data_IF_513313939722
#
_entry.id   IF_513313939722
#
_cell.length_a   1.000
_cell.length_b   1.000
_cell.length_c   1.000
_cell.angle_alpha   90.00
_cell.angle_beta   90.00
_cell.angle_gamma   90.00
#
_symmetry.space_group_name_H-M   'P 1'
#
loop_
_entity.id
_entity.type
_entity.pdbx_description
1 polymer ?
#
# COMPACT_ATOMS: atom_id res chain seq x y z
N UNK A 1 39.42 10.23 10.15
CA UNK A 1 38.63 9.20 10.68
C UNK A 1 38.67 7.75 10.05
N UNK A 2 38.79 7.28 11.53
CA UNK A 2 39.64 5.28 10.47
C UNK A 2 38.34 5.04 9.63
N UNK A 3 37.87 3.67 8.91
CA UNK A 3 37.10 3.35 8.53
C UNK A 3 35.99 2.80 9.36
N UNK A 4 36.93 2.07 10.71
CA UNK A 4 35.79 1.20 11.50
C UNK A 4 34.97 2.91 12.24
N UNK A 5 35.14 3.31 12.61
CA UNK A 5 34.42 4.46 13.39
C UNK A 5 33.24 5.15 12.54
N UNK A 6 33.15 5.08 10.97
CA UNK A 6 32.16 5.08 9.87
C UNK A 6 31.51 3.97 9.83
N UNK A 7 31.97 2.82 9.80
CA UNK A 7 31.12 1.34 9.90
C UNK A 7 29.98 1.59 11.18
N UNK A 8 30.42 1.99 12.73
CA UNK A 8 29.72 2.12 13.53
C UNK A 8 28.39 2.84 13.22
N UNK A 9 28.87 4.21 13.34
CA UNK A 9 27.82 5.30 12.52
C UNK A 9 26.96 4.81 11.35
N UNK A 10 27.32 4.75 10.41
CA UNK A 10 26.50 3.90 9.63
C UNK A 10 25.34 2.78 9.77
N UNK A 11 25.81 1.71 10.70
CA UNK A 11 24.98 0.93 11.59
C UNK A 11 24.37 1.47 12.16
N UNK A 12 24.59 2.43 13.08
CA UNK A 12 23.83 2.75 14.19
C UNK A 12 22.97 4.22 13.61
N UNK A 13 23.17 4.67 12.54
CA UNK A 13 22.10 5.64 11.59
C UNK A 13 21.31 4.41 11.11
N UNK A 14 21.83 3.47 10.35
CA UNK A 14 20.70 2.70 9.58
C UNK A 14 19.79 1.60 10.44
N UNK A 15 20.03 1.74 12.10
CA UNK A 15 19.24 0.67 12.54
C UNK A 15 17.87 1.80 13.08
N UNK A 16 18.28 2.82 13.33
CA UNK A 16 17.56 3.64 13.75
C UNK A 16 16.64 3.74 12.81
N UNK A 17 17.01 4.41 11.70
CA UNK A 17 15.71 4.18 10.55
C UNK A 17 15.15 3.23 10.04
N UNK A 18 15.23 2.26 10.37
CA UNK A 18 14.76 0.68 10.09
C UNK A 18 14.22 0.45 11.12
N UNK A 19 14.11 1.18 12.34
CA UNK A 19 12.84 1.06 13.29
C UNK A 19 11.88 1.87 13.28
N UNK A 20 12.80 3.35 12.94
CA UNK A 20 11.60 4.12 12.93
C UNK A 20 10.41 3.91 11.66
N UNK A 21 11.02 3.47 10.55
CA UNK A 21 10.73 2.84 9.27
C UNK A 21 9.36 1.38 9.77
N UNK A 22 9.77 1.00 10.79
CA UNK A 22 8.78 -0.53 11.34
C UNK A 22 7.68 0.39 12.07
N UNK A 23 7.93 1.27 13.05
CA UNK A 23 6.78 2.03 14.22
C UNK A 23 5.74 2.45 13.02
N UNK A 24 6.49 3.11 11.76
CA UNK A 24 5.50 3.71 10.80
C UNK A 24 4.45 3.38 10.32
N UNK A 25 5.13 1.83 10.26
CA UNK A 25 4.75 0.70 9.46
C UNK A 25 3.24 0.41 10.05
N UNK A 26 3.96 0.23 11.48
CA UNK A 26 2.68 -0.77 12.43
C UNK A 26 1.88 0.47 12.94
N UNK A 27 2.09 1.74 12.87
CA UNK A 27 0.62 2.86 12.76
C UNK A 27 0.24 2.85 11.86
N UNK A 28 0.45 2.82 10.38
CA UNK A 28 -0.54 3.07 9.03
C UNK A 28 -1.01 1.39 9.50
N UNK A 29 -0.98 0.41 10.12
CA UNK A 29 -1.74 -0.78 10.00
C UNK A 29 -2.48 -0.55 11.03
N UNK A 30 -2.38 -0.44 12.29
CA UNK A 30 -3.44 -0.26 12.89
C UNK A 30 -4.50 0.95 12.73
N UNK A 31 -4.22 2.26 12.31
CA UNK A 31 -4.94 3.07 11.60
C UNK A 31 -5.75 2.69 10.50
N UNK A 32 -5.11 1.99 9.68
CA UNK A 32 -6.44 1.32 8.48
C UNK A 32 -7.44 0.13 9.58
N UNK A 33 -6.60 -0.32 10.33
CA UNK A 33 -7.61 -1.31 11.29
C UNK A 33 -8.43 -0.43 11.71
N UNK A 34 -8.16 0.34 12.75
CA UNK A 34 -9.17 1.16 13.71
C UNK A 34 -9.75 1.90 12.50
N UNK A 35 -9.77 2.42 11.38
CA UNK A 35 -10.64 2.90 10.29
C UNK A 35 -11.69 1.77 9.53
N UNK A 36 -10.72 0.30 9.27
CA UNK A 36 -11.75 -0.38 9.00
C UNK A 36 -13.21 -1.35 9.87
N UNK A 37 -12.62 -1.46 10.92
CA UNK A 37 -13.42 -2.39 11.75
C UNK A 37 -14.03 -1.68 13.06
N UNK A 38 -13.64 -0.22 13.28
CA UNK A 38 -14.45 0.29 14.45
C UNK A 38 -15.22 1.76 14.15
N UNK A 39 -14.33 2.32 13.00
CA UNK A 39 -15.09 3.44 12.47
C UNK A 39 -15.56 3.47 10.81
N UNK A 40 -15.94 2.60 9.96
CA UNK A 40 -16.33 2.57 8.90
C UNK A 40 -15.81 3.28 8.09
N UNK A 41 -14.47 4.00 8.09
CA UNK A 41 -14.28 5.71 7.62
C UNK A 41 -13.33 4.46 6.43
N UNK A 42 -13.93 4.96 5.07
CA UNK A 42 -12.76 4.32 3.72
C UNK A 42 -12.97 5.63 3.00
N UNK A 43 -11.87 6.39 3.00
CA UNK A 43 -11.15 7.91 2.69
C UNK A 43 -10.87 7.73 0.95
N UNK A 44 -11.10 6.16 0.78
CA UNK A 44 -10.36 6.16 -0.70
C UNK A 44 -11.39 5.92 -1.99
N UNK A 45 -12.45 7.04 -2.79
CA UNK A 45 -13.49 6.18 -3.34
C UNK A 45 -13.36 6.03 -4.96
N UNK A 46 -13.74 5.08 -5.86
CA UNK A 46 -13.69 5.07 -6.96
C UNK A 46 -14.68 6.13 -7.60
N UNK A 47 -14.40 6.68 -8.28
CA UNK A 47 -14.96 7.75 -9.02
C UNK A 47 -15.89 7.30 -9.93
N UNK A 48 -15.37 5.62 -10.76
CA UNK A 48 -16.30 5.39 -11.70
C UNK A 48 -17.41 4.64 -11.60
N UNK A 49 -17.25 4.08 -10.16
CA UNK A 49 -18.72 3.17 -9.54
C UNK A 49 -19.01 3.48 -7.69
N UNK A 50 -18.56 4.50 -7.62
CA UNK A 50 -18.58 4.74 -5.90
C UNK A 50 -18.17 4.09 -4.77
N UNK A 51 -17.56 3.01 -5.50
CA UNK A 51 -16.98 2.39 -4.25
C UNK A 51 -16.07 2.77 -3.12
N UNK A 52 -16.30 2.37 -2.25
CA UNK A 52 -15.44 2.98 -1.00
C UNK A 52 -14.19 2.20 -0.61
N UNK A 53 -12.92 2.08 -0.41
CA UNK A 53 -12.27 1.39 0.46
C UNK A 53 -10.86 2.12 1.24
N UNK A 54 -10.62 1.20 2.33
CA UNK A 54 -9.37 1.68 3.54
C UNK A 54 -8.25 1.93 3.05
N UNK A 55 -7.37 1.08 2.15
CA UNK A 55 -6.35 1.45 1.76
C UNK A 55 -6.14 2.06 -0.09
N UNK A 56 -5.46 3.12 -0.26
CA UNK A 56 -4.84 3.52 -1.65
C UNK A 56 -4.50 2.48 -2.45
N UNK A 57 -3.69 1.13 -1.82
CA UNK A 57 -3.62 0.71 -2.82
C UNK A 57 -4.83 -0.53 -3.13
N UNK A 58 -5.57 -0.40 -2.29
CA UNK A 58 -6.94 -1.56 -2.79
C UNK A 58 -8.02 -0.70 -3.64
N UNK A 59 -8.22 0.64 -3.85
CA UNK A 59 -8.65 1.30 -4.89
C UNK A 59 -7.81 1.37 -6.09
N UNK A 60 -6.27 1.48 -6.18
CA UNK A 60 -5.59 1.41 -7.13
C UNK A 60 -5.83 -0.10 -8.00
N UNK A 61 -5.72 -0.88 -6.96
CA UNK A 61 -5.72 -2.42 -7.55
C UNK A 61 -7.65 -2.54 -7.77
N UNK A 62 -8.86 -1.97 -7.60
CA UNK A 62 -9.85 -1.86 -8.13
C UNK A 62 -9.66 -0.71 -9.33
N UNK A 63 -9.48 0.12 -9.85
CA UNK A 63 -9.49 0.87 -10.93
C UNK A 63 -9.21 0.38 -12.30
N UNK A 64 -8.37 -1.01 -12.02
CA UNK A 64 -7.97 -1.81 -13.15
C UNK A 64 -8.97 -2.76 -13.13
N UNK A 65 -9.89 -2.70 -12.47
CA UNK A 65 -11.08 -3.28 -13.09
C UNK A 65 -11.89 -2.50 -14.02
N UNK A 66 -12.11 -1.40 -14.18
CA UNK A 66 -12.56 -0.20 -14.99
C UNK A 66 -11.69 -0.34 -16.34
N UNK A 67 -10.42 -0.34 -16.10
CA UNK A 67 -9.91 -0.42 -17.56
C UNK A 67 -9.14 -1.72 -18.20
N UNK A 68 -9.25 -3.02 -17.72
CA UNK A 68 -9.32 -4.05 -17.98
C UNK A 68 -7.72 -4.04 -18.39
N UNK A 69 -6.94 -3.26 -17.79
CA UNK A 69 -5.51 -3.17 -17.64
C UNK A 69 -5.12 -4.45 -16.14
N UNK A 70 -3.55 -5.44 -16.85
CA UNK A 70 -3.28 -5.47 -15.18
C UNK A 70 -1.99 -5.52 -15.13
N UNK A 71 -1.58 -5.22 -13.55
CA UNK A 71 -0.59 -4.64 -13.09
C UNK A 71 0.35 -5.45 -13.94
N UNK A 72 0.38 -7.27 -14.03
CA UNK A 72 1.49 -8.26 -13.83
C UNK A 72 1.40 -9.04 -14.66
N UNK A 73 2.13 -9.54 -15.62
CA UNK A 73 2.41 -10.35 -16.41
C UNK A 73 2.99 -11.14 -16.37
N UNK A 74 2.66 -12.35 -17.03
CA UNK A 74 3.75 -13.80 -17.00
C UNK A 74 4.29 -13.73 -18.86
N UNK A 75 5.15 -14.59 -18.56
CA UNK A 75 5.84 -14.53 -19.97
C UNK A 75 4.64 -15.92 -21.10
N UNK A 76 4.21 -16.59 -20.03
CA UNK A 76 3.11 -17.68 -21.18
C UNK A 76 1.76 -16.70 -21.88
N UNK A 77 2.10 -15.57 -21.42
CA UNK A 77 0.62 -14.53 -21.91
C UNK A 77 -0.59 -14.46 -20.85
N UNK A 78 0.05 -14.81 -19.30
CA UNK A 78 -1.25 -14.68 -18.14
C UNK A 78 -1.12 -13.60 -17.50
N UNK A 79 -2.43 -12.49 -17.72
CA UNK A 79 -2.22 -11.60 -17.11
C UNK A 79 -2.80 -11.58 -15.72
N UNK A 80 -2.64 -10.68 -14.93
CA UNK A 80 -3.08 -10.52 -13.34
C UNK A 80 -2.82 -9.28 -12.47
N UNK A 81 -3.80 -9.34 -12.03
CA UNK A 81 -4.43 -7.57 -10.98
C UNK A 81 -3.33 -7.62 -9.94
N UNK A 82 -3.00 -8.77 -9.17
CA UNK A 82 -2.37 -8.90 -7.94
C UNK A 82 -0.83 -9.70 -8.07
N UNK A 83 0.23 -9.16 -7.53
CA UNK A 83 1.14 -9.96 -7.57
C UNK A 83 1.29 -11.40 -6.78
N UNK A 84 0.59 -11.38 -6.01
CA UNK A 84 0.36 -12.75 -4.81
C UNK A 84 -0.24 -14.11 -5.96
N UNK A 85 -1.47 -13.51 -7.31
CA UNK A 85 -1.65 -14.33 -8.29
C UNK A 85 -0.44 -14.82 -9.05
N UNK A 86 0.20 -13.64 -9.43
CA UNK A 86 0.94 -14.01 -10.51
C UNK A 86 1.98 -15.21 -9.67
N UNK A 87 2.27 -14.80 -8.64
CA UNK A 87 3.67 -15.38 -7.83
C UNK A 87 2.90 -17.00 -7.82
N UNK A 88 1.44 -17.28 -7.28
CA UNK A 88 0.86 -18.57 -7.38
C UNK A 88 0.83 -19.38 -8.66
N UNK A 89 0.22 -18.63 -9.47
CA UNK A 89 0.57 -18.90 -11.37
C UNK A 89 1.97 -19.51 -11.54
N UNK A 90 3.31 -18.77 -11.41
CA UNK A 90 4.43 -18.77 -11.53
C UNK A 90 5.12 -20.53 -11.22
N UNK A 91 4.69 -20.84 -9.70
CA UNK A 91 4.61 -22.03 -8.86
C UNK A 91 3.88 -23.08 -9.48
N UNK A 92 3.20 -23.12 -10.58
CA UNK A 92 2.16 -24.11 -11.68
C UNK A 92 2.93 -23.72 -13.35
N UNK A 93 3.16 -22.91 -13.25
CA UNK A 93 3.32 -22.45 -14.63
C UNK A 93 4.98 -23.21 -15.39
N UNK A 94 5.40 -23.83 -16.24
CA UNK A 94 6.37 -24.97 -16.83
C UNK A 94 7.10 -23.91 -17.26
N UNK A 95 6.88 -22.77 -17.91
CA UNK A 95 7.53 -21.66 -18.26
C UNK A 95 8.09 -20.84 -17.48
N UNK A 96 9.24 -21.14 -17.14
CA UNK A 96 9.85 -19.83 -15.88
C UNK A 96 10.22 -18.80 -16.14
N UNK A 97 8.95 -18.11 -16.49
CA UNK A 97 9.11 -16.62 -16.60
C UNK A 97 9.22 -15.74 -15.79
N UNK A 98 10.16 -14.88 -15.47
CA UNK A 98 10.42 -13.75 -14.58
C UNK A 98 8.97 -12.39 -14.62
N UNK A 99 8.98 -12.10 -13.52
CA UNK A 99 7.57 -11.13 -13.38
C UNK A 99 8.10 -9.88 -13.39
N UNK A 100 7.44 -9.63 -14.49
CA UNK A 100 7.65 -7.64 -14.63
C UNK A 100 6.29 -6.75 -14.18
N UNK A 101 6.58 -5.83 -13.50
CA UNK A 101 5.61 -5.27 -12.87
C UNK A 101 5.46 -3.84 -14.26
N UNK A 102 4.47 -4.36 -14.92
CA UNK A 102 4.29 -2.73 -15.51
C UNK A 102 3.94 -1.42 -14.93
N UNK A 103 4.38 -0.61 -14.85
CA UNK A 103 4.38 0.64 -14.37
C UNK A 103 3.95 1.46 -15.28
N UNK A 104 2.55 1.59 -15.22
CA UNK A 104 1.93 2.89 -16.47
C UNK A 104 1.26 3.62 -15.07
N UNK A 105 0.88 4.93 -15.63
CA UNK A 105 1.08 6.19 -14.62
C UNK A 105 0.22 5.96 -13.39
N UNK A 106 1.37 6.72 -12.41
CA UNK A 106 0.29 6.98 -10.91
C UNK A 106 -1.30 8.16 -11.28
N UNK A 107 -2.59 7.75 -11.01
CA UNK A 107 -3.69 8.20 -10.94
C UNK A 107 -3.14 9.31 -9.79
N UNK A 108 -3.54 10.68 -10.02
CA UNK A 108 -3.04 11.65 -9.56
C UNK A 108 -3.80 11.39 -7.73
N UNK A 109 -2.89 12.51 -6.73
CA UNK A 109 -3.42 11.83 -5.63
C UNK A 109 -4.77 12.55 -5.21
N UNK A 110 -5.64 11.55 -4.76
CA UNK A 110 -7.07 12.01 -4.59
C UNK A 110 -7.31 12.46 -2.94
N UNK A 111 -7.24 13.22 -2.66
CA UNK A 111 -7.39 14.51 -1.60
C UNK A 111 -6.99 13.37 -0.18
N UNK A 112 -6.48 13.08 0.83
CA UNK A 112 -6.61 12.90 2.38
C UNK A 112 -7.27 13.93 2.71
N UNK A 113 -8.99 13.42 3.05
CA UNK A 113 -10.13 13.80 3.87
C UNK A 113 -9.10 14.01 5.03
N UNK A 114 -8.55 14.96 5.42
CA UNK A 114 -8.44 15.05 6.92
C UNK A 114 -9.65 16.13 7.41
N UNK A 115 -10.64 16.03 7.51
CA UNK A 115 -11.82 16.25 8.71
C UNK A 115 -11.11 16.14 9.84
N UNK A 116 -9.99 17.29 10.15
CA UNK A 116 -9.70 18.03 11.66
C UNK A 116 -11.32 17.97 11.97
N UNK A 117 -11.83 17.11 13.19
CA UNK A 117 -13.03 17.52 13.50
C UNK A 117 -12.30 17.40 15.07
N UNK A 118 -11.51 19.02 15.55
CA UNK A 118 -11.85 18.89 16.88
C UNK A 118 -13.37 19.37 17.04
N UNK A 119 -13.51 19.76 18.67
CA UNK A 119 -14.72 20.08 19.59
C UNK A 119 -15.90 19.46 19.56
N UNK A 120 -16.52 18.16 20.47
CA UNK A 120 -16.41 18.53 21.64
C UNK A 120 -17.06 17.43 22.61
N UNK A 121 -16.65 17.45 23.69
CA UNK A 121 -17.67 17.60 25.18
C UNK A 121 -16.99 17.65 26.14
N UNK A 122 -16.29 18.77 26.64
CA UNK A 122 -16.47 18.66 28.33
C UNK A 122 -18.46 18.76 28.67
N UNK A 123 -18.38 18.50 29.90
CA UNK A 123 -19.38 18.38 30.49
C UNK A 123 -20.10 17.34 30.64
N UNK A 124 -20.11 16.61 31.42
CA UNK A 124 -20.86 16.32 32.78
C UNK A 124 -20.84 15.60 33.76
N UNK A 125 -20.75 16.17 35.30
CA UNK A 125 -20.98 15.78 36.43
C UNK A 125 -19.83 14.42 37.55
#
# INVERSE_FOLDING_TARGET
MCKWCIRITYTCAHMKDVIIQDISAARRALTAHIRSVHTNIRPYVCETCQKAFVRRNDLKMHTLTHTSETAFHCECGSKFRRLIYLKKHQRLCTSRGNATKVTKEEPEPQSDSTETNEAASDQNL
#
